data_IF_986790682040
#
_entry.id   IF_986790682040
#
_cell.length_a   1.000
_cell.length_b   1.000
_cell.length_c   1.000
_cell.angle_alpha   90.00
_cell.angle_beta   90.00
_cell.angle_gamma   90.00
#
_symmetry.space_group_name_H-M   'P 1'
#
loop_
_entity.id
_entity.type
_entity.pdbx_description
1 polymer ?
#
# COMPACT_ATOMS: atom_id res chain seq x y z
N UNK A 1 -41.46 41.31 -7.87
CA UNK A 1 -42.30 40.11 -7.39
C UNK A 1 -41.59 38.74 -7.81
N UNK A 2 -40.80 38.74 -6.91
CA UNK A 2 -40.11 37.12 -6.34
C UNK A 2 -39.45 37.37 -5.06
N UNK A 3 -40.27 37.32 -4.22
CA UNK A 3 -39.94 37.22 -3.08
C UNK A 3 -40.86 36.17 -2.12
N UNK A 4 -40.86 35.01 -2.40
CA UNK A 4 -41.67 33.96 -1.35
C UNK A 4 -41.56 32.61 -2.32
N UNK A 5 -40.69 31.86 -1.78
CA UNK A 5 -40.52 30.57 -1.20
C UNK A 5 -39.48 30.14 -0.77
N UNK A 6 -39.50 30.80 0.60
CA UNK A 6 -38.72 30.35 1.15
C UNK A 6 -39.58 28.86 2.37
N UNK A 7 -39.39 27.81 2.02
CA UNK A 7 -40.09 27.00 2.45
C UNK A 7 -39.18 26.33 3.46
N UNK A 8 -39.42 26.55 4.85
CA UNK A 8 -38.62 25.84 6.04
C UNK A 8 -38.84 24.70 6.30
N UNK A 9 -39.24 23.70 5.41
CA UNK A 9 -39.51 22.53 5.57
C UNK A 9 -38.46 21.32 4.87
N UNK A 10 -37.86 22.07 3.93
CA UNK A 10 -36.36 21.57 3.79
C UNK A 10 -35.51 21.25 4.46
N UNK A 11 -35.36 20.05 5.01
CA UNK A 11 -34.13 19.83 6.20
C UNK A 11 -32.88 20.24 4.96
N UNK A 12 -32.20 21.67 5.82
CA UNK A 12 -30.56 21.37 5.45
C UNK A 12 -30.03 20.32 4.75
N UNK A 13 -30.21 20.08 3.82
CA UNK A 13 -29.53 18.91 2.93
C UNK A 13 -28.28 19.57 3.05
N UNK A 14 -27.18 19.87 4.29
CA UNK A 14 -26.45 19.62 3.77
C UNK A 14 -25.23 18.79 2.82
N UNK A 15 -25.16 19.42 1.96
CA UNK A 15 -24.85 19.08 0.50
C UNK A 15 -23.55 18.44 1.06
N UNK A 16 -23.42 17.23 1.26
CA UNK A 16 -22.32 16.26 1.89
C UNK A 16 -20.78 17.32 0.55
N UNK A 17 -20.90 18.38 1.53
CA UNK A 17 -19.71 19.19 0.92
C UNK A 17 -18.68 18.43 0.22
N UNK A 18 -18.52 17.87 -1.07
CA UNK A 18 -17.80 17.16 -2.16
C UNK A 18 -16.20 17.23 -0.75
N UNK A 19 -16.84 15.60 -0.28
CA UNK A 19 -14.88 15.53 0.65
C UNK A 19 -14.43 14.91 -0.60
N UNK A 20 -13.49 15.41 -1.30
CA UNK A 20 -12.44 15.70 -2.02
C UNK A 20 -12.27 14.32 -1.84
N UNK A 21 -12.61 13.26 -2.63
CA UNK A 21 -13.02 11.77 -2.99
C UNK A 21 -11.34 11.79 -2.69
N UNK A 22 -11.30 11.01 -1.91
CA UNK A 22 -9.88 11.04 -1.19
C UNK A 22 -9.21 10.06 -2.70
N UNK A 23 -8.22 10.86 -3.32
CA UNK A 23 -7.66 9.95 -3.81
C UNK A 23 -7.19 9.11 -3.74
N UNK A 24 -7.87 7.57 -4.15
CA UNK A 24 -7.60 6.53 -3.88
C UNK A 24 -5.81 5.86 -4.41
N UNK A 25 -5.97 6.39 -5.37
CA UNK A 25 -4.31 6.52 -6.03
C UNK A 25 -3.58 7.27 -5.76
N UNK A 26 -2.48 6.89 -4.61
CA UNK A 26 -1.76 7.11 -4.54
C UNK A 26 -0.18 7.30 -5.32
N UNK A 27 -0.63 7.17 -6.73
CA UNK A 27 -0.05 7.61 -7.97
C UNK A 27 0.40 8.89 -8.10
N UNK A 28 1.42 9.44 -8.35
CA UNK A 28 1.85 10.58 -8.69
C UNK A 28 2.62 11.12 -9.82
N UNK A 29 1.85 11.48 -10.87
CA UNK A 29 2.49 11.69 -11.75
C UNK A 29 3.38 13.10 -11.92
N UNK A 30 4.63 12.74 -11.51
CA UNK A 30 5.79 13.62 -11.85
C UNK A 30 7.12 13.79 -12.82
N UNK A 31 6.46 12.54 -13.37
CA UNK A 31 7.61 12.50 -14.70
C UNK A 31 9.16 12.22 -14.32
N UNK A 32 9.52 11.65 -12.77
CA UNK A 32 10.78 11.79 -12.73
C UNK A 32 11.18 10.49 -13.26
N UNK A 33 13.13 10.44 -13.06
CA UNK A 33 14.02 9.08 -13.56
C UNK A 33 13.60 7.95 -12.96
N UNK A 34 12.85 7.67 -11.93
CA UNK A 34 12.45 6.62 -11.28
C UNK A 34 10.53 6.21 -12.27
N UNK A 35 9.89 6.92 -12.46
CA UNK A 35 8.85 6.69 -13.04
C UNK A 35 9.11 6.36 -14.26
N UNK A 36 10.03 6.48 -15.00
CA UNK A 36 10.71 5.99 -16.10
C UNK A 36 11.34 4.64 -16.61
N UNK A 37 11.34 4.38 -15.45
CA UNK A 37 12.09 3.13 -14.46
C UNK A 37 10.93 1.16 -15.57
N UNK A 38 11.94 0.44 -15.59
CA UNK A 38 10.90 -1.11 -16.05
C UNK A 38 10.15 -1.34 -14.90
N UNK A 39 8.19 -1.46 -14.87
CA UNK A 39 8.30 -2.07 -13.78
C UNK A 39 8.86 -3.65 -13.10
N UNK A 40 8.97 -4.12 -14.06
CA UNK A 40 10.25 -5.73 -13.17
C UNK A 40 11.25 -4.90 -12.04
N UNK A 41 11.88 -3.69 -12.88
CA UNK A 41 12.82 -3.56 -12.12
C UNK A 41 12.38 -2.72 -10.81
N UNK A 42 10.88 -2.21 -10.54
CA UNK A 42 10.39 -1.45 -9.83
C UNK A 42 9.53 -2.29 -8.90
N UNK A 43 9.41 -3.80 -9.14
CA UNK A 43 9.44 -4.97 -8.47
C UNK A 43 9.80 -5.59 -8.05
N UNK A 44 11.53 -5.90 -8.89
CA UNK A 44 12.46 -6.86 -8.23
C UNK A 44 13.31 -5.55 -6.88
N UNK A 45 12.92 -4.58 -7.40
CA UNK A 45 13.23 -3.36 -5.94
C UNK A 45 13.07 -3.17 -5.05
N UNK A 46 11.74 -3.56 -5.24
CA UNK A 46 10.59 -3.76 -3.88
C UNK A 46 11.21 -4.69 -2.77
N UNK A 47 10.94 -6.20 -3.79
CA UNK A 47 11.72 -7.10 -3.06
C UNK A 47 12.96 -6.96 -2.53
N UNK A 48 14.10 -6.69 -3.11
CA UNK A 48 15.32 -6.65 -2.69
C UNK A 48 15.59 -5.29 -1.54
N UNK A 49 14.77 -4.70 -1.28
CA UNK A 49 14.93 -3.53 -0.11
C UNK A 49 13.75 -4.54 0.94
N UNK A 50 13.32 -5.67 0.53
CA UNK A 50 12.40 -6.29 1.50
C UNK A 50 13.28 -7.37 2.49
N UNK A 51 14.03 -7.76 1.34
CA UNK A 51 15.15 -8.73 1.79
C UNK A 51 15.83 -8.36 2.86
N UNK A 52 16.91 -7.36 2.39
CA UNK A 52 17.47 -6.57 2.87
C UNK A 52 17.30 -6.11 4.70
N UNK A 53 15.54 -5.40 4.62
CA UNK A 53 15.44 -5.19 5.55
C UNK A 53 15.36 -5.97 7.05
N UNK A 54 15.14 -7.63 6.25
CA UNK A 54 15.05 -8.96 6.83
C UNK A 54 16.46 -8.98 7.50
N UNK A 55 17.22 -8.92 7.04
CA UNK A 55 18.60 -8.59 7.30
C UNK A 55 19.53 -8.48 8.09
N UNK A 56 18.95 -7.40 9.12
CA UNK A 56 19.81 -6.57 9.77
C UNK A 56 18.44 -6.48 10.74
N UNK A 57 19.00 -6.65 12.40
CA UNK A 57 18.01 -6.20 13.74
C UNK A 57 19.35 -5.26 14.03
N UNK A 58 19.92 -4.48 14.13
CA UNK A 58 20.58 -3.50 14.69
C UNK A 58 20.06 -2.10 14.34
N UNK A 59 19.74 -1.15 15.23
CA UNK A 59 18.93 0.00 14.37
C UNK A 59 19.83 0.88 13.75
N UNK A 60 21.39 1.10 14.03
CA UNK A 60 22.38 1.62 13.00
C UNK A 60 22.06 1.49 11.68
N UNK A 61 22.26 -0.01 11.23
CA UNK A 61 22.08 -0.84 10.27
C UNK A 61 20.34 0.01 9.58
N UNK A 62 19.66 -0.34 10.43
CA UNK A 62 18.33 -0.20 9.94
C UNK A 62 17.98 1.46 9.38
N UNK A 63 18.30 2.24 10.51
CA UNK A 63 18.47 3.63 10.40
C UNK A 63 19.43 3.98 8.52
N UNK A 64 20.63 3.28 8.22
CA UNK A 64 20.94 3.55 6.83
C UNK A 64 20.34 3.09 5.58
N UNK A 65 19.97 2.13 6.17
CA UNK A 65 18.40 1.17 4.91
C UNK A 65 17.17 2.40 5.42
N UNK A 66 17.20 2.86 5.99
CA UNK A 66 15.65 4.26 6.05
C UNK A 66 15.67 5.11 5.37
N UNK A 67 16.77 5.28 5.54
CA UNK A 67 17.60 6.42 4.91
C UNK A 67 17.89 6.79 3.59
N UNK A 68 18.41 5.40 2.97
CA UNK A 68 18.63 5.17 1.38
C UNK A 68 17.22 5.42 1.08
N UNK A 69 16.27 4.80 1.49
CA UNK A 69 14.54 4.61 0.91
C UNK A 69 13.99 6.11 1.03
N UNK A 70 14.76 6.63 2.18
CA UNK A 70 14.09 8.16 2.51
C UNK A 70 14.69 9.22 1.14
N UNK A 71 15.99 9.02 0.64
CA UNK A 71 16.64 9.23 -0.46
C UNK A 71 16.02 9.25 -1.87
N UNK A 72 15.40 7.62 -2.20
CA UNK A 72 14.96 7.49 -2.79
C UNK A 72 13.21 8.29 -3.19
N UNK A 73 12.88 8.26 -1.93
CA UNK A 73 11.26 8.98 -2.12
C UNK A 73 11.49 10.43 -2.24
N UNK A 74 13.20 11.09 -1.90
CA UNK A 74 13.15 12.37 -1.94
C UNK A 74 13.00 12.41 -3.72
N UNK A 75 13.98 11.58 -4.58
CA UNK A 75 14.32 11.56 -5.78
C UNK A 75 12.83 11.31 -6.78
N UNK A 76 12.26 10.96 -6.31
CA UNK A 76 11.00 10.01 -6.32
C UNK A 76 10.12 11.14 -6.61
N UNK A 77 10.20 12.30 -5.86
CA UNK A 77 9.23 13.58 -5.19
C UNK A 77 7.76 13.20 -4.58
N UNK A 78 7.78 11.23 -4.02
CA UNK A 78 6.87 10.87 -3.22
C UNK A 78 7.01 11.38 -1.83
N UNK A 79 7.62 12.21 -1.70
CA UNK A 79 7.36 13.11 -0.04
C UNK A 79 6.44 13.28 0.23
N UNK A 80 4.97 13.86 -0.62
CA UNK A 80 4.07 14.32 -0.42
C UNK A 80 2.82 13.13 -0.03
N UNK A 81 3.48 12.06 -0.11
CA UNK A 81 2.61 10.75 0.25
C UNK A 81 3.02 10.06 2.03
N UNK A 82 4.41 10.14 2.11
CA UNK A 82 4.90 10.08 3.26
C UNK A 82 4.61 11.26 4.42
N UNK A 83 4.31 12.71 3.80
CA UNK A 83 3.62 13.61 5.10
C UNK A 83 2.58 13.03 4.96
N UNK A 84 1.29 12.53 4.11
CA UNK A 84 0.12 12.30 4.25
C UNK A 84 -0.37 11.13 5.30
N UNK A 85 1.03 10.20 5.46
CA UNK A 85 1.07 8.81 6.24
C UNK A 85 1.79 8.93 7.81
N UNK A 86 2.31 10.51 7.20
CA UNK A 86 3.01 9.92 8.62
C UNK A 86 2.46 9.76 9.84
N UNK A 87 1.37 10.01 10.22
CA UNK A 87 0.56 9.59 11.87
C UNK A 87 0.73 7.87 11.66
N UNK A 88 0.52 7.23 10.52
CA UNK A 88 0.88 5.99 10.55
C UNK A 88 1.99 5.33 11.00
N UNK A 89 3.21 6.50 9.68
CA UNK A 89 4.18 5.60 10.07
C UNK A 89 4.76 6.29 11.35
N UNK A 90 4.71 7.54 12.27
CA UNK A 90 5.04 7.25 13.55
C UNK A 90 4.49 6.45 14.37
N UNK A 91 3.29 6.37 14.06
CA UNK A 91 2.18 4.90 14.71
C UNK A 91 2.94 4.39 15.21
N UNK A 92 3.12 2.97 14.24
CA UNK A 92 4.03 2.41 14.16
C UNK A 92 5.55 2.53 14.55
N UNK A 93 6.72 3.16 14.21
CA UNK A 93 7.74 3.36 15.44
C UNK A 93 7.37 3.36 16.86
N UNK A 94 6.64 4.25 17.06
CA UNK A 94 6.47 4.16 18.72
C UNK A 94 5.65 3.27 19.39
N UNK A 95 4.59 2.19 18.41
CA UNK A 95 4.25 1.29 18.62
C UNK A 95 4.96 -0.18 19.03
N UNK A 96 5.91 -0.09 18.02
CA UNK A 96 7.16 -1.07 17.79
C UNK A 96 8.33 -0.97 19.37
N UNK A 97 8.59 0.40 19.43
CA UNK A 97 8.87 0.82 20.41
C UNK A 97 8.68 0.81 22.19
N UNK A 98 7.68 0.82 22.55
CA UNK A 98 6.51 0.14 23.62
C UNK A 98 6.29 -1.23 23.17
N UNK A 99 5.88 -2.07 22.20
CA UNK A 99 5.41 -3.49 22.31
C UNK A 99 7.22 -4.36 22.68
N UNK A 100 8.02 -4.19 21.46
CA UNK A 100 9.40 -5.18 21.86
C UNK A 100 10.08 -5.08 23.33
N UNK A 101 9.97 -4.27 24.26
CA UNK A 101 10.70 -4.35 25.15
C UNK A 101 9.74 -5.71 26.12
N UNK A 102 8.61 -5.71 25.69
CA UNK A 102 7.89 -6.36 26.88
C UNK A 102 8.42 -7.99 26.48
N UNK A 103 9.05 -7.79 24.86
CA UNK A 103 8.64 -9.54 24.70
C UNK A 103 10.39 -10.11 24.54
N UNK A 104 11.02 -9.19 24.22
CA UNK A 104 12.64 -9.14 23.71
C UNK A 104 13.22 -8.78 25.45
N UNK A 105 13.82 -9.85 25.93
CA UNK A 105 14.97 -9.91 27.15
C UNK A 105 16.25 -9.89 26.47
N UNK A 106 16.74 -8.80 27.08
CA UNK A 106 18.30 -8.72 27.03
C UNK A 106 19.29 -9.30 28.35
N UNK A 107 20.53 -9.36 27.95
CA UNK A 107 21.35 -9.35 29.32
C UNK A 107 21.68 -8.71 30.22
N UNK A 108 21.83 -7.23 29.76
CA UNK A 108 21.60 -5.99 30.15
C UNK A 108 20.05 -5.28 30.86
N UNK A 109 19.53 -5.75 32.33
CA UNK A 109 18.48 -5.06 32.67
C UNK A 109 18.88 -3.71 32.87
N UNK A 110 18.16 -2.65 32.64
CA UNK A 110 17.93 -1.41 33.14
C UNK A 110 16.93 -0.95 33.94
N UNK A 111 15.92 -1.69 34.16
CA UNK A 111 15.17 -1.44 35.13
C UNK A 111 13.95 -2.79 35.22
N UNK A 112 13.63 -3.41 36.54
CA UNK A 112 13.18 -4.61 36.63
C UNK A 112 11.77 -4.28 37.64
N UNK A 113 10.79 -3.81 37.46
CA UNK A 113 9.41 -4.28 37.93
C UNK A 113 8.38 -5.17 37.46
N UNK A 114 8.64 -6.41 38.57
CA UNK A 114 7.65 -7.60 38.37
C UNK A 114 7.71 -8.13 36.94
N UNK A 115 6.50 -7.91 36.61
CA UNK A 115 6.86 -8.57 34.87
C UNK A 115 7.31 -7.74 33.89
N UNK A 116 7.71 -6.70 33.81
CA UNK A 116 8.56 -5.74 33.15
C UNK A 116 9.88 -5.50 33.09
N UNK A 117 10.50 -6.12 32.65
CA UNK A 117 11.94 -6.55 32.27
C UNK A 117 12.52 -5.57 31.14
N UNK A 118 12.61 -4.78 30.85
CA UNK A 118 13.04 -3.82 30.49
C UNK A 118 14.77 -3.20 29.88
N UNK A 119 15.78 -4.30 29.13
CA UNK A 119 16.97 -4.13 28.96
C UNK A 119 17.44 -3.22 27.96
N UNK A 120 18.33 -2.63 27.58
CA UNK A 120 18.87 -1.99 27.01
C UNK A 120 19.08 -2.47 25.53
N UNK A 121 18.95 -3.77 25.43
CA UNK A 121 19.13 -4.25 24.06
C UNK A 121 17.57 -4.74 23.52
N UNK A 122 16.40 -4.56 24.52
CA UNK A 122 15.23 -4.42 23.88
C UNK A 122 14.44 -3.34 23.73
N UNK A 123 15.31 -2.31 23.88
CA UNK A 123 14.90 -0.89 23.24
C UNK A 123 15.65 -0.72 21.97
N UNK A 124 16.70 -1.30 22.02
CA UNK A 124 17.43 -0.84 20.71
C UNK A 124 16.62 -1.80 19.44
N UNK A 125 16.47 -3.29 20.18
CA UNK A 125 15.48 -3.81 19.16
C UNK A 125 14.37 -2.98 18.92
N UNK A 126 14.03 -2.79 19.94
CA UNK A 126 12.26 -1.96 19.29
C UNK A 126 12.98 -1.23 18.32
N UNK A 127 13.21 0.16 19.03
CA UNK A 127 13.59 0.93 17.86
C UNK A 127 14.06 -0.06 16.15
N UNK A 128 15.26 -1.14 16.10
CA UNK A 128 15.00 -1.18 14.77
C UNK A 128 14.43 -1.76 14.10
N UNK A 129 13.19 -2.59 14.70
CA UNK A 129 11.89 -3.15 13.98
C UNK A 129 10.90 -2.30 13.90
N UNK A 130 10.81 -0.96 14.77
CA UNK A 130 10.22 0.29 14.18
C UNK A 130 10.64 0.72 12.99
N UNK A 131 11.97 0.65 13.19
CA UNK A 131 12.46 2.02 11.46
C UNK A 131 12.44 0.40 10.57
N UNK A 132 12.30 -0.71 10.85
CA UNK A 132 12.03 -1.96 9.69
C UNK A 132 10.33 -1.67 9.32
N UNK A 133 9.62 -1.86 9.96
CA UNK A 133 7.91 -1.72 9.66
C UNK A 133 7.88 -0.11 8.63
N UNK A 134 8.37 0.89 9.35
CA UNK A 134 8.58 2.01 8.73
C UNK A 134 9.17 2.52 7.13
N UNK A 135 10.62 1.15 7.27
CA UNK A 135 10.86 1.18 6.02
C UNK A 135 10.05 0.49 4.97
N UNK A 136 9.23 -0.39 5.33
CA UNK A 136 8.57 -1.53 4.89
C UNK A 136 7.28 -0.52 3.59
N UNK A 137 6.74 0.15 4.72
CA UNK A 137 5.49 0.44 4.21
C UNK A 137 6.15 2.08 3.71
N UNK A 138 7.26 2.26 3.73
CA UNK A 138 8.02 3.81 3.09
C UNK A 138 8.56 2.81 1.69
N UNK A 139 8.81 1.73 1.24
CA UNK A 139 9.10 1.11 -0.08
C UNK A 139 7.73 0.87 -0.55
N UNK A 140 6.55 0.67 -0.14
CA UNK A 140 5.48 0.25 -0.48
C UNK A 140 4.89 1.94 -0.93
N UNK A 141 4.80 2.61 -0.21
CA UNK A 141 4.13 3.83 -0.33
C UNK A 141 5.16 4.65 -1.74
N UNK A 142 6.36 4.59 -1.95
CA UNK A 142 7.21 4.73 -3.57
C UNK A 142 6.66 3.83 -3.99
N UNK A 143 6.68 2.79 -4.19
CA UNK A 143 6.41 1.74 -5.66
C UNK A 143 4.65 2.47 -5.76
N UNK A 144 4.01 2.30 -5.64
CA UNK A 144 2.49 2.88 -5.37
C UNK A 144 2.74 4.33 -5.74
N UNK A 145 3.42 5.28 -5.64
CA UNK A 145 3.72 6.56 -5.85
C UNK A 145 4.42 6.32 -7.54
N UNK A 146 4.69 5.61 -7.90
CA UNK A 146 5.95 5.82 -9.22
C UNK A 146 5.42 4.52 -10.08
N UNK A 147 4.48 3.73 -9.47
CA UNK A 147 4.05 2.49 -11.13
C UNK A 147 2.87 2.74 -10.89
N UNK A 148 2.08 2.78 -12.16
CA UNK A 148 0.84 2.72 -12.47
C UNK A 148 0.04 1.43 -12.07
N UNK A 149 -1.28 1.20 -12.48
CA UNK A 149 -1.76 -0.32 -12.13
C UNK A 149 -1.31 -1.04 -13.68
N UNK A 150 -1.34 -0.20 -14.40
CA UNK A 150 -1.28 -1.19 -15.91
C UNK A 150 0.39 -1.24 -16.37
N UNK A 151 1.38 -0.54 -15.54
CA UNK A 151 2.95 -0.47 -15.52
C UNK A 151 2.84 -1.91 -14.59
N UNK A 152 2.14 -2.13 -13.36
CA UNK A 152 2.50 -3.57 -12.59
C UNK A 152 1.73 -4.66 -13.38
N UNK A 153 0.65 -4.62 -14.11
CA UNK A 153 0.42 -5.69 -14.47
C UNK A 153 0.88 -6.06 -15.70
N UNK A 154 1.65 -5.51 -16.77
CA UNK A 154 2.80 -5.87 -17.60
C UNK A 154 3.84 -6.32 -16.91
N UNK A 155 4.30 -5.45 -15.85
CA UNK A 155 5.52 -6.68 -15.18
C UNK A 155 5.61 -7.67 -14.54
N UNK A 156 4.37 -8.28 -14.20
CA UNK A 156 3.99 -9.63 -13.80
C UNK A 156 3.70 -10.38 -14.46
N UNK A 157 3.29 -10.08 -15.55
CA UNK A 157 2.96 -10.77 -17.44
C UNK A 157 4.74 -11.26 -17.72
N UNK A 158 5.16 -9.89 -17.78
CA UNK A 158 6.71 -10.35 -17.99
C UNK A 158 7.75 -11.02 -17.14
N UNK A 159 7.42 -11.24 -15.32
CA UNK A 159 7.72 -11.83 -15.02
C UNK A 159 7.33 -13.59 -14.63
N UNK A 160 6.55 -13.94 -15.74
CA UNK A 160 5.70 -15.04 -15.90
C UNK A 160 4.29 -15.48 -15.41
N UNK A 161 3.69 -14.36 -14.94
CA UNK A 161 2.30 -14.33 -14.63
C UNK A 161 1.34 -14.81 -15.72
N UNK A 162 1.06 -15.53 -15.69
CA UNK A 162 -0.09 -16.32 -16.74
C UNK A 162 -0.82 -14.57 -16.85
N UNK A 163 -1.28 -14.44 -18.81
CA UNK A 163 -2.19 -13.40 -18.52
C UNK A 163 -3.32 -13.53 -17.95
N UNK A 164 -4.14 -14.21 -17.58
CA UNK A 164 -5.36 -14.78 -17.62
C UNK A 164 -5.62 -13.98 -15.76
N UNK A 165 -4.72 -14.01 -15.01
CA UNK A 165 -4.30 -13.92 -13.67
C UNK A 165 -3.71 -11.90 -13.77
N UNK A 166 -3.08 -11.56 -15.08
CA UNK A 166 -2.67 -10.69 -14.62
C UNK A 166 -3.84 -9.75 -15.19
N UNK A 167 -4.19 -10.08 -16.41
CA UNK A 167 -5.70 -9.59 -16.63
C UNK A 167 -6.51 -9.39 -15.78
N UNK A 168 -7.30 -10.65 -15.05
CA UNK A 168 -8.08 -10.13 -13.78
C UNK A 168 -7.45 -9.01 -12.87
N UNK A 169 -6.15 -8.94 -12.51
CA UNK A 169 -6.13 -8.62 -11.70
C UNK A 169 -6.05 -6.70 -11.99
N UNK A 170 -5.45 -6.51 -13.54
CA UNK A 170 -5.37 -5.31 -14.06
C UNK A 170 -6.89 -5.13 -13.61
N UNK A 171 -8.28 -5.80 -14.19
CA UNK A 171 -9.48 -5.19 -14.20
C UNK A 171 -9.58 -5.24 -13.24
N UNK A 172 -9.64 -5.73 -11.94
CA UNK A 172 -9.95 -5.43 -10.72
C UNK A 172 -9.48 -3.89 -10.13
N UNK A 173 -8.78 -3.93 -10.26
CA UNK A 173 -7.78 -2.94 -9.74
C UNK A 173 -8.79 -1.21 -10.55
N UNK A 174 -8.89 -1.11 -11.94
CA UNK A 174 -9.89 -0.48 -12.74
C UNK A 174 -11.04 -0.51 -12.48
N UNK A 175 -11.55 -1.47 -11.80
CA UNK A 175 -13.37 -1.62 -11.70
C UNK A 175 -13.11 -1.10 -10.19
N UNK A 176 -12.54 -0.74 -8.78
CA UNK A 176 -12.46 -0.21 -7.66
C UNK A 176 -13.29 0.80 -7.72
N UNK A 177 -12.75 2.07 -8.44
CA UNK A 177 -13.46 3.36 -8.22
C UNK A 177 -14.55 3.81 -9.13
N UNK A 178 -14.69 2.35 -9.91
CA UNK A 178 -16.40 1.95 -10.56
C UNK A 178 -17.07 2.07 -8.88
N UNK A 179 -16.99 0.73 -8.93
CA UNK A 179 -17.60 0.17 -7.48
C UNK A 179 -17.70 1.35 -6.25
N UNK A 180 -16.87 2.06 -6.21
CA UNK A 180 -16.41 3.07 -5.17
C UNK A 180 -17.46 4.14 -5.35
N UNK A 181 -17.78 4.73 -6.98
CA UNK A 181 -18.90 5.69 -7.60
C UNK A 181 -19.79 4.98 -7.10
N UNK A 182 -20.55 3.96 -7.75
CA UNK A 182 -21.43 3.14 -7.81
C UNK A 182 -22.03 3.23 -6.13
N UNK A 183 -21.43 2.66 -4.85
CA UNK A 183 -21.42 2.33 -3.83
C UNK A 183 -21.83 4.00 -3.36
N UNK A 184 -21.17 4.94 -3.58
CA UNK A 184 -21.70 6.42 -2.61
C UNK A 184 -22.90 6.65 -3.49
N UNK A 185 -23.58 6.18 -4.67
CA UNK A 185 -24.62 6.97 -5.35
C UNK A 185 -25.52 5.67 -4.56
N UNK A 186 -25.54 4.76 -4.32
CA UNK A 186 -26.23 3.48 -3.72
C UNK A 186 -26.57 3.89 -2.14
N UNK A 187 -25.86 4.30 -1.55
CA UNK A 187 -25.75 4.84 0.02
C UNK A 187 -26.51 5.82 -0.05
N UNK A 188 -26.03 7.43 -0.94
CA UNK A 188 -27.16 8.59 -1.18
C UNK A 188 -28.43 7.75 -1.51
N UNK A 189 -29.39 7.01 -2.53
CA UNK A 189 -30.07 6.69 -2.63
C UNK A 189 -31.39 6.17 -1.19
N UNK A 190 -30.24 5.23 -0.42
CA UNK A 190 -30.61 4.61 0.86
C UNK A 190 -31.33 5.10 1.82
N UNK A 191 -29.94 6.71 1.97
CA UNK A 191 -30.71 7.83 2.95
C UNK A 191 -31.76 8.51 2.44
N UNK A 192 -31.53 8.42 1.11
CA UNK A 192 -33.04 9.65 0.41
C UNK A 192 -34.10 8.40 0.64
N UNK A 193 -34.03 7.29 0.93
CA UNK A 193 -35.50 6.44 1.58
C UNK A 193 -35.25 6.60 2.83
N UNK A 194 -35.19 7.07 4.18
CA UNK A 194 -35.15 7.37 5.05
C UNK A 194 -34.01 6.27 6.13
N UNK A 195 -33.29 6.05 5.33
CA UNK A 195 -31.82 5.07 6.09
C UNK A 195 -31.35 5.76 6.55
N UNK A 196 -30.98 5.60 8.07
CA UNK A 196 -30.55 6.53 8.73
C UNK A 196 -29.17 5.55 9.20
N UNK A 197 -28.22 6.24 8.82
CA UNK A 197 -27.03 4.93 8.92
C UNK A 197 -25.98 5.90 10.31
N UNK A 198 -26.06 6.90 11.20
CA UNK A 198 -25.79 6.90 12.22
C UNK A 198 -26.34 6.96 13.48
N UNK A 199 -27.71 6.47 13.57
CA UNK A 199 -28.27 5.97 14.67
C UNK A 199 -27.75 4.46 15.03
N UNK A 200 -27.81 4.28 16.24
CA UNK A 200 -27.77 2.75 16.94
C UNK A 200 -26.73 2.63 17.52
N UNK A 201 -26.65 1.45 18.51
CA UNK A 201 -25.38 0.67 18.28
C UNK A 201 -24.19 0.16 17.58
N UNK A 202 -23.65 -0.33 17.74
CA UNK A 202 -22.87 -1.38 16.71
C UNK A 202 -23.36 -2.62 16.05
N UNK A 203 -23.90 -3.60 16.68
CA UNK A 203 -24.73 -4.38 16.13
C UNK A 203 -26.11 -3.82 15.07
N UNK A 204 -26.65 -2.72 15.25
CA UNK A 204 -27.86 -1.92 14.61
C UNK A 204 -26.85 -1.16 13.67
N UNK A 205 -25.66 -0.97 13.83
CA UNK A 205 -24.94 -0.34 12.57
C UNK A 205 -24.48 -1.45 11.24
N UNK A 206 -24.14 -2.34 11.88
CA UNK A 206 -23.88 -3.53 10.98
C UNK A 206 -25.40 -4.19 9.85
N UNK A 207 -26.28 -4.22 10.82
CA UNK A 207 -27.82 -4.51 10.37
C UNK A 207 -28.32 -3.66 9.04
N UNK A 208 -27.41 -2.37 9.17
CA UNK A 208 -27.96 -0.90 8.22
C UNK A 208 -27.21 -1.15 7.06
N UNK A 209 -26.10 -2.25 7.00
CA UNK A 209 -24.97 -2.16 5.76
C UNK A 209 -25.53 -3.42 4.66
N UNK A 210 -27.03 -4.29 5.48
CA UNK A 210 -26.93 -5.30 4.10
C UNK A 210 -28.17 -4.49 2.94
N UNK A 211 -28.67 -3.28 2.90
CA UNK A 211 -29.83 -2.88 2.17
C UNK A 211 -28.97 -1.65 1.17
N UNK A 212 -27.65 -1.90 1.43
CA UNK A 212 -26.62 -1.39 0.89
C UNK A 212 -25.64 -2.00 0.15
N UNK A 213 -25.12 -3.12 0.59
CA UNK A 213 -24.54 -4.31 0.20
C UNK A 213 -25.75 -5.29 -0.99
N UNK A 214 -26.65 -5.10 -0.90
CA UNK A 214 -27.77 -6.51 -1.92
C UNK A 214 -27.25 -5.62 -3.67
N UNK A 215 -28.14 -4.24 -2.79
CA UNK A 215 -27.56 -3.63 -4.59
C UNK A 215 -26.52 -3.29 -5.14
N UNK A 216 -25.61 -3.04 -4.09
CA UNK A 216 -24.31 -3.03 -4.74
C UNK A 216 -23.41 -4.43 -4.95
N UNK A 217 -24.18 -5.35 -4.80
CA UNK A 217 -23.89 -6.80 -5.64
C UNK A 217 -24.46 -7.03 -6.51
N UNK A 218 -26.11 -6.42 -6.76
CA UNK A 218 -26.36 -6.62 -8.09
C UNK A 218 -25.83 -5.61 -9.02
N UNK A 219 -25.52 -4.48 -8.77
CA UNK A 219 -24.75 -3.78 -9.48
C UNK A 219 -23.43 -4.55 -10.19
N UNK A 220 -22.80 -5.04 -9.36
CA UNK A 220 -21.29 -5.29 -9.68
C UNK A 220 -21.65 -7.00 -10.59
N UNK A 221 -22.72 -8.06 -10.32
CA UNK A 221 -23.24 -8.64 -11.08
C UNK A 221 -23.41 -8.09 -12.46
N UNK A 222 -24.24 -7.80 -12.39
CA UNK A 222 -24.70 -7.18 -14.19
C UNK A 222 -23.22 -6.26 -14.39
N UNK A 223 -22.46 -5.54 -14.14
CA UNK A 223 -21.43 -4.88 -14.61
C UNK A 223 -20.48 -5.76 -15.31
N UNK A 224 -20.16 -7.06 -14.24
CA UNK A 224 -19.15 -8.37 -15.21
C UNK A 224 -20.11 -8.58 -15.69
N UNK A 225 -21.11 -9.06 -16.31
CA UNK A 225 -22.24 -9.51 -17.22
C UNK A 225 -22.06 -8.96 -18.33
N UNK A 226 -22.19 -7.47 -18.82
CA UNK A 226 -22.36 -6.09 -19.45
C UNK A 226 -20.63 -6.54 -20.19
N UNK A 227 -19.24 -6.42 -18.88
CA UNK A 227 -17.84 -6.50 -19.65
C UNK A 227 -17.66 -7.68 -20.12
N UNK A 228 -17.93 -8.89 -19.70
CA UNK A 228 -17.58 -10.02 -20.17
C UNK A 228 -18.91 -10.09 -21.68
N UNK A 229 -19.77 -9.87 -21.80
CA UNK A 229 -20.23 -9.58 -23.46
C UNK A 229 -19.36 -8.71 -24.43
N UNK A 230 -18.90 -7.68 -23.40
CA UNK A 230 -18.44 -6.59 -24.43
C UNK A 230 -16.97 -7.22 -24.92
N UNK A 231 -16.53 -8.10 -23.75
CA UNK A 231 -14.96 -8.68 -24.45
C UNK A 231 -15.20 -9.41 -25.43
N UNK A 232 -16.24 -10.77 -25.50
CA UNK A 232 -16.22 -11.69 -26.48
C UNK A 232 -16.76 -10.95 -27.75
N UNK A 233 -17.71 -10.25 -27.65
CA UNK A 233 -18.19 -9.27 -28.48
C UNK A 233 -16.63 -8.71 -29.71
N UNK A 234 -15.77 -8.46 -28.74
CA UNK A 234 -14.73 -8.15 -29.00
C UNK A 234 -13.36 -8.93 -29.59
N UNK A 235 -13.90 -10.73 -29.81
CA UNK A 235 -12.88 -11.66 -29.51
C UNK A 235 -11.82 -11.92 -28.80
N UNK A 236 -12.55 -11.71 -27.52
CA UNK A 236 -11.46 -11.82 -26.26
C UNK A 236 -11.14 -13.44 -26.39
N UNK A 237 -10.26 -14.16 -26.17
CA UNK A 237 -9.75 -15.27 -25.23
C UNK A 237 -9.06 -15.16 -24.76
N UNK A 238 -9.45 -16.25 -23.83
CA UNK A 238 -7.88 -16.22 -22.77
C UNK A 238 -6.87 -17.08 -22.93
N UNK A 239 -6.90 -18.10 -24.44
CA UNK A 239 -5.75 -19.01 -24.74
C UNK A 239 -5.32 -18.39 -25.85
N UNK A 240 -5.71 -17.04 -26.53
CA UNK A 240 -5.09 -16.67 -27.59
C UNK A 240 -3.66 -16.14 -27.20
N UNK A 241 -2.76 -16.23 -28.32
CA UNK A 241 -1.48 -15.61 -28.56
C UNK A 241 -1.87 -14.00 -28.47
N UNK A 242 -1.04 -13.66 -28.08
CA UNK A 242 -1.15 -12.11 -27.85
C UNK A 242 0.02 -11.56 -28.32
N UNK A 243 -0.20 -10.33 -29.12
CA UNK A 243 0.93 -8.77 -29.11
C UNK A 243 0.42 -8.02 -28.24
N UNK A 244 1.49 -7.31 -27.63
CA UNK A 244 1.45 -6.26 -26.34
C UNK A 244 1.69 -4.69 -27.30
N UNK A 245 0.66 -4.09 -27.40
CA UNK A 245 0.47 -2.64 -27.55
C UNK A 245 1.29 -2.10 -27.22
N UNK A 246 1.71 -1.55 -25.71
CA UNK A 246 2.89 -1.27 -25.01
C UNK A 246 3.96 -2.50 -24.93
N UNK A 247 4.58 -2.69 -25.32
CA UNK A 247 6.29 -3.04 -25.33
C UNK A 247 6.88 -2.48 -23.74
N UNK A 248 7.21 -2.09 -22.74
CA UNK A 248 8.62 -1.75 -21.84
C UNK A 248 9.54 -2.53 -22.07
N UNK A 249 10.50 -1.87 -22.90
CA UNK A 249 11.52 -2.46 -23.04
C UNK A 249 12.73 -2.11 -22.14
N UNK A 250 13.63 -2.89 -21.05
CA UNK A 250 14.95 -2.67 -20.05
C UNK A 250 15.50 -1.43 -20.90
N UNK A 251 15.93 -0.45 -20.26
CA UNK A 251 16.96 0.17 -20.63
C UNK A 251 18.15 0.22 -20.13
N UNK A 252 19.01 0.67 -20.41
CA UNK A 252 20.56 0.39 -19.93
C UNK A 252 20.68 0.64 -18.40
N UNK A 253 20.02 1.72 -18.38
CA UNK A 253 19.18 1.93 -16.70
C UNK A 253 18.52 1.05 -15.88
N UNK A 254 17.99 0.63 -16.06
CA UNK A 254 17.47 -0.59 -15.42
C UNK A 254 18.20 -1.78 -15.21
N UNK A 255 19.34 -2.33 -16.04
CA UNK A 255 20.29 -3.05 -15.42
C UNK A 255 21.12 -2.66 -14.53
N UNK A 256 21.49 -1.26 -14.98
CA UNK A 256 22.19 -1.12 -14.08
C UNK A 256 21.62 -0.91 -12.39
N UNK A 257 20.77 -0.09 -12.32
CA UNK A 257 19.95 0.05 -11.15
C UNK A 257 19.44 -1.81 -10.38
N UNK A 258 19.35 -2.64 -11.35
CA UNK A 258 19.05 -3.67 -10.46
C UNK A 258 20.71 -4.07 -10.32
N UNK A 259 21.34 -4.27 -11.17
CA UNK A 259 23.32 -4.54 -10.86
C UNK A 259 23.09 -4.05 -9.31
N UNK A 260 22.91 -2.96 -9.32
CA UNK A 260 23.64 -2.00 -8.47
C UNK A 260 22.78 -2.19 -6.51
N UNK A 261 21.51 -2.64 -6.88
CA UNK A 261 20.83 -3.21 -5.54
C UNK A 261 21.24 -4.81 -5.35
N UNK A 262 21.51 -5.59 -6.67
CA UNK A 262 22.06 -7.16 -6.20
C UNK A 262 23.47 -6.87 -5.42
N UNK A 263 23.96 -6.18 -6.41
CA UNK A 263 25.52 -5.38 -5.24
C UNK A 263 25.40 -5.19 -4.31
N UNK A 264 24.14 -4.66 -3.58
CA UNK A 264 24.28 -4.16 -2.44
C UNK A 264 23.78 -5.17 -1.53
N UNK A 265 22.62 -5.65 -1.83
CA UNK A 265 22.14 -7.23 -1.34
C UNK A 265 23.13 -7.96 -0.86
N UNK A 266 24.33 -8.50 -1.80
CA UNK A 266 25.50 -9.33 -1.68
C UNK A 266 26.33 -9.13 -1.08
N UNK A 267 26.76 -7.66 -0.81
CA UNK A 267 27.89 -6.79 0.00
C UNK A 267 27.08 -7.08 1.16
N UNK A 268 25.67 -6.64 1.91
CA UNK A 268 25.41 -6.84 2.88
C UNK A 268 24.73 -8.39 3.61
N UNK A 269 24.55 -9.34 2.67
CA UNK A 269 24.60 -10.55 3.08
C UNK A 269 25.84 -11.18 3.10
N UNK A 270 26.97 -10.71 2.59
CA UNK A 270 28.43 -11.04 2.54
C UNK A 270 28.75 -10.33 4.52
N UNK A 271 28.36 -9.39 4.62
CA UNK A 271 28.57 -8.22 5.84
C UNK A 271 28.02 -9.41 6.87
N UNK A 272 26.97 -9.74 6.55
CA UNK A 272 25.92 -10.88 7.74
C UNK A 272 26.54 -12.13 8.16
N UNK A 273 26.95 -12.79 7.05
CA UNK A 273 27.42 -14.18 7.06
C UNK A 273 29.02 -14.23 7.79
N UNK A 274 29.83 -13.40 7.36
CA UNK A 274 31.29 -13.52 7.53
C UNK A 274 31.41 -12.35 8.75
N UNK A 275 30.95 -11.58 9.02
CA UNK A 275 31.30 -10.70 9.66
C UNK A 275 30.27 -10.57 10.74
N UNK A 276 28.99 -11.37 10.96
CA UNK A 276 28.46 -11.44 12.15
C UNK A 276 27.67 -10.14 12.56
N UNK A 277 27.86 -9.17 11.49
CA UNK A 277 27.47 -7.65 12.43
C UNK A 277 25.99 -7.08 12.16
N UNK A 278 25.30 -6.88 12.94
CA UNK A 278 24.00 -6.27 12.77
C UNK A 278 23.32 -7.18 13.48
N UNK A 279 23.72 -8.27 14.48
CA UNK A 279 22.68 -8.98 15.35
C UNK A 279 22.80 -7.85 16.82
N UNK A 280 21.23 -7.50 17.41
CA UNK A 280 21.46 -6.81 18.61
C UNK A 280 21.14 -8.04 20.12
N UNK A 281 20.25 -9.26 19.70
CA UNK A 281 19.96 -10.35 20.04
C UNK A 281 20.32 -11.15 19.23
N UNK A 282 21.06 -12.69 19.46
CA UNK A 282 21.73 -13.61 19.24
C UNK A 282 20.63 -14.53 19.84
N UNK A 283 19.72 -14.89 18.91
CA UNK A 283 18.17 -15.88 19.06
C UNK A 283 18.92 -17.32 19.00
N UNK A 284 19.60 -17.56 20.02
CA UNK A 284 19.70 -18.90 20.40
C UNK A 284 18.27 -19.38 21.29
N UNK A 285 17.34 -19.25 20.65
CA UNK A 285 16.24 -20.31 21.06
C UNK A 285 16.65 -22.02 20.75
#
# INVERSE_FOLDING_TARGET
>A
MLRLIRNPLIPKFRIFKRKKYMNIFLYLDKGTWIHRLDPRTKIMGVLIVFVICLCFNHPLYMAAISLGVMLTAISAKALVNFWRLRFILILLIVFSMVMWPFFAKGPTPLWSWGFLHVSKESILYGIAMGLRLATFVGTGLIFLSVTRNEELTNGLIRMGCPYPIAFALSTALRLVPTFAGAGATIIQAQVSRGLDLESGGIFSRVGKFIPQAVPLFIYAIRHTNLLAMALESKGFSPESKRTLYYEPHMRSIDYVVLALLVVILAALLYMRLTLHLGVVISSRM
#
